data_IF_672852138855
#
_entry.id   IF_672852138855
#
_cell.length_a   1.000
_cell.length_b   1.000
_cell.length_c   1.000
_cell.angle_alpha   90.00
_cell.angle_beta   90.00
_cell.angle_gamma   90.00
#
_symmetry.space_group_name_H-M   'P 1'
#
loop_
_entity.id
_entity.type
_entity.pdbx_description
1 polymer ?
#
# COMPACT_ATOMS: atom_id res chain seq x y z
N UNK A 1 -0.23 -9.30 -1.14
CA UNK A 1 0.45 -10.60 -1.16
C UNK A 1 1.00 -9.45 -2.87
N UNK A 2 1.58 -9.48 -3.83
CA UNK A 2 1.60 -8.19 -5.22
C UNK A 2 2.65 -9.64 -5.75
N UNK A 3 2.68 -9.57 -7.07
CA UNK A 3 3.53 -9.86 -7.88
C UNK A 3 3.87 -8.82 -8.84
N UNK A 4 5.28 -9.49 -9.37
CA UNK A 4 6.20 -8.51 -10.51
C UNK A 4 6.76 -9.58 -11.11
N UNK A 5 6.29 -9.83 -12.50
CA UNK A 5 6.78 -10.82 -12.92
C UNK A 5 6.95 -12.56 -12.70
N UNK A 6 7.65 -13.48 -12.03
CA UNK A 6 7.21 -14.87 -11.46
C UNK A 6 7.94 -14.74 -10.09
N UNK A 7 7.93 -13.23 -9.60
CA UNK A 7 7.76 -13.07 -8.06
C UNK A 7 6.75 -12.93 -7.16
N UNK A 8 6.43 -13.62 -6.45
CA UNK A 8 5.53 -13.29 -5.64
C UNK A 8 6.68 -12.73 -4.21
N UNK A 9 5.22 -11.14 -3.89
CA UNK A 9 6.17 -10.57 -2.50
C UNK A 9 4.83 -10.91 -1.53
N UNK A 10 5.28 -11.29 -0.60
CA UNK A 10 3.77 -11.27 0.72
C UNK A 10 4.36 -11.17 2.22
N UNK A 11 3.85 -10.60 3.13
CA UNK A 11 3.87 -10.84 4.46
C UNK A 11 3.68 -11.89 4.90
N UNK A 12 4.69 -12.64 6.03
CA UNK A 12 4.18 -13.97 6.82
C UNK A 12 4.61 -14.25 7.92
N UNK A 13 3.74 -14.70 9.06
CA UNK A 13 4.23 -14.94 10.21
C UNK A 13 5.58 -15.97 10.18
N UNK A 14 6.61 -15.24 10.91
CA UNK A 14 7.87 -15.67 11.02
C UNK A 14 7.89 -16.49 12.55
N UNK A 15 7.53 -16.10 13.45
CA UNK A 15 7.23 -16.75 15.08
C UNK A 15 5.81 -16.27 15.68
N UNK A 16 5.99 -16.25 17.11
CA UNK A 16 4.83 -15.95 17.31
C UNK A 16 4.32 -14.64 17.49
N UNK A 17 5.60 -14.45 17.44
CA UNK A 17 5.40 -12.52 17.64
C UNK A 17 5.32 -11.67 16.50
N UNK A 18 6.51 -12.17 15.25
CA UNK A 18 7.13 -11.74 14.04
C UNK A 18 7.03 -11.67 12.90
N UNK A 19 6.52 -11.08 12.42
CA UNK A 19 6.00 -11.11 10.75
C UNK A 19 7.30 -10.58 9.76
N UNK A 20 7.71 -11.06 8.82
CA UNK A 20 8.70 -10.70 8.07
C UNK A 20 7.72 -10.77 6.03
N UNK A 21 8.67 -9.84 5.53
CA UNK A 21 8.55 -9.60 4.28
C UNK A 21 9.26 -10.79 3.51
N UNK A 22 8.85 -11.52 2.30
CA UNK A 22 9.55 -12.74 1.56
C UNK A 22 9.07 -12.11 0.32
N UNK A 23 9.69 -12.48 -0.47
CA UNK A 23 9.60 -12.68 -1.93
C UNK A 23 10.24 -14.54 -2.24
N UNK A 24 9.12 -15.09 -2.74
CA UNK A 24 9.07 -16.40 -3.72
C UNK A 24 9.35 -15.92 -5.35
N UNK A 25 10.11 -16.69 -5.51
CA UNK A 25 10.27 -16.93 -7.16
C UNK A 25 9.43 -18.22 -7.28
N UNK A 26 8.73 -18.17 -8.04
CA UNK A 26 7.44 -19.04 -8.66
C UNK A 26 7.68 -19.92 -9.19
N UNK A 27 9.16 -19.93 -10.22
CA UNK A 27 9.48 -21.00 -11.11
C UNK A 27 10.77 -21.59 -10.40
N UNK A 28 11.28 -21.40 -9.56
CA UNK A 28 12.58 -21.75 -9.04
C UNK A 28 12.09 -22.64 -7.81
N UNK A 29 10.80 -21.87 -7.16
CA UNK A 29 10.23 -22.16 -6.04
C UNK A 29 11.22 -22.02 -4.93
N UNK A 30 12.04 -20.87 -5.11
CA UNK A 30 13.01 -20.64 -3.70
C UNK A 30 12.45 -19.01 -3.56
N UNK A 31 12.39 -19.02 -1.82
CA UNK A 31 12.14 -17.85 -0.97
C UNK A 31 13.27 -17.18 -0.32
N UNK A 32 13.10 -15.90 -0.75
CA UNK A 32 13.79 -14.69 -0.18
C UNK A 32 12.92 -14.37 1.18
N UNK A 33 14.04 -13.83 2.35
CA UNK A 33 14.09 -13.00 2.97
C UNK A 33 13.98 -11.20 2.55
N UNK A 34 13.30 -10.91 2.68
CA UNK A 34 14.01 -9.01 2.59
C UNK A 34 13.81 -7.80 3.96
N UNK A 35 12.59 -8.29 4.66
CA UNK A 35 12.52 -6.80 5.60
C UNK A 35 12.21 -8.24 6.83
N UNK A 36 12.54 -7.81 8.24
CA UNK A 36 11.89 -8.35 9.32
C UNK A 36 10.93 -7.00 9.87
N UNK A 37 10.10 -7.64 11.07
CA UNK A 37 9.53 -6.47 12.02
C UNK A 37 8.49 -5.89 10.93
N UNK A 38 7.61 -6.94 9.73
CA UNK A 38 6.82 -5.61 9.19
C UNK A 38 5.19 -5.85 10.15
N UNK A 39 4.99 -4.74 9.75
CA UNK A 39 2.97 -4.87 10.11
C UNK A 39 2.05 -5.79 9.22
N UNK A 40 1.59 -6.88 10.02
CA UNK A 40 0.55 -7.78 9.39
C UNK A 40 -0.44 -6.88 8.65
N UNK A 41 -1.01 -6.06 8.97
CA UNK A 41 -1.77 -5.50 8.70
C UNK A 41 -1.81 -3.78 8.20
N UNK A 42 -0.73 -3.65 7.83
CA UNK A 42 0.11 -2.01 6.93
C UNK A 42 -0.65 -2.40 6.04
N UNK A 43 -0.55 -3.13 4.96
CA UNK A 43 -0.62 -3.76 3.72
C UNK A 43 0.87 -3.06 2.93
N UNK A 44 0.97 -2.89 1.93
CA UNK A 44 2.27 -3.28 1.06
C UNK A 44 1.85 -2.25 -0.55
N UNK A 45 3.29 -1.81 -1.06
CA UNK A 45 3.02 -1.31 -2.53
C UNK A 45 4.00 -1.38 -2.93
N UNK A 46 3.97 -2.07 -4.11
CA UNK A 46 5.18 -2.30 -5.13
C UNK A 46 5.24 -0.94 -6.47
N UNK A 47 6.13 -1.05 -6.34
CA UNK A 47 6.44 -0.07 -7.88
C UNK A 47 7.21 -0.63 -9.41
N UNK A 48 6.51 -0.95 -9.88
CA UNK A 48 7.60 -2.07 -10.54
C UNK A 48 8.64 -1.13 -11.49
N UNK A 49 8.31 -0.34 -12.14
CA UNK A 49 9.37 0.01 -12.87
C UNK A 49 10.60 0.77 -12.03
N UNK A 50 10.55 1.23 -10.91
CA UNK A 50 11.09 2.09 -9.46
C UNK A 50 12.10 0.58 -9.06
N UNK A 51 11.59 -0.46 -9.43
CA UNK A 51 12.20 -1.83 -8.83
C UNK A 51 12.16 -1.74 -7.34
N UNK A 52 11.29 -0.73 -6.61
CA UNK A 52 10.67 -0.77 -5.30
C UNK A 52 9.65 -0.95 -4.66
N UNK A 53 9.48 -0.94 -3.69
CA UNK A 53 8.44 -1.79 -3.00
C UNK A 53 8.49 -0.95 -1.06
N UNK A 54 7.32 -0.28 -0.83
CA UNK A 54 6.77 0.21 0.04
C UNK A 54 6.05 -1.14 1.27
N UNK A 55 6.35 -0.83 2.86
CA UNK A 55 5.53 -1.29 3.86
C UNK A 55 5.34 -0.57 5.11
N UNK A 56 4.61 -1.07 5.83
CA UNK A 56 4.52 -0.19 7.53
C UNK A 56 4.98 -1.22 8.11
N UNK A 57 6.22 -0.71 8.65
CA UNK A 57 6.54 -1.51 9.32
C UNK A 57 6.15 -1.61 10.91
N UNK A 58 6.40 -3.17 12.35
CA UNK A 58 5.61 -2.92 13.21
C UNK A 58 5.95 -1.73 14.10
N UNK A 59 6.67 -0.51 14.17
CA UNK A 59 6.43 0.27 14.84
C UNK A 59 5.89 1.74 13.71
N UNK A 60 4.92 1.28 13.06
CA UNK A 60 4.61 2.55 12.36
C UNK A 60 5.53 3.16 11.77
N UNK A 61 6.61 2.89 11.13
CA UNK A 61 7.24 3.32 10.14
C UNK A 61 6.79 3.06 8.67
N UNK A 62 6.79 4.18 7.69
CA UNK A 62 7.04 3.93 6.17
C UNK A 62 8.83 3.37 5.78
N UNK A 63 8.74 2.32 5.19
CA UNK A 63 10.02 1.27 5.11
C UNK A 63 9.87 1.05 3.55
N UNK A 64 11.07 1.39 2.55
CA UNK A 64 11.11 1.05 1.34
C UNK A 64 12.25 -0.04 1.23
N UNK A 65 12.16 -1.08 0.44
CA UNK A 65 13.06 -1.80 0.01
C UNK A 65 13.29 -1.82 -1.20
N UNK A 66 14.51 -1.78 -1.55
CA UNK A 66 15.26 -1.53 -3.34
C UNK A 66 15.26 -2.69 -3.49
N UNK A 67 14.58 -3.57 -4.51
CA UNK A 67 14.46 -5.05 -5.13
C UNK A 67 15.64 -5.33 -5.61
N UNK A 68 16.30 -4.24 -6.10
CA UNK A 68 18.25 -4.86 -6.75
C UNK A 68 18.63 -5.06 -6.00
N UNK A 69 19.13 -3.64 -4.77
CA UNK A 69 20.42 -3.63 -3.73
C UNK A 69 19.71 -4.59 -2.42
N UNK A 70 18.53 -5.03 -2.42
CA UNK A 70 17.93 -5.98 -1.10
C UNK A 70 18.32 -4.49 -0.26
N UNK A 71 18.56 -3.72 0.22
CA UNK A 71 18.57 -2.48 1.21
C UNK A 71 17.51 -2.28 1.86
N UNK A 72 16.97 -1.96 2.81
CA UNK A 72 16.02 -1.72 3.42
C UNK A 72 16.43 -0.60 3.87
N UNK A 73 15.24 0.40 3.75
CA UNK A 73 15.96 1.86 4.55
C UNK A 73 14.35 2.40 4.76
N UNK A 74 14.51 3.28 6.04
CA UNK A 74 13.08 3.90 6.75
C UNK A 74 13.12 5.10 6.02
N UNK A 75 12.18 5.72 5.22
CA UNK A 75 12.16 6.72 4.61
C UNK A 75 11.26 7.90 5.94
N UNK A 76 10.37 7.41 6.28
CA UNK A 76 9.23 8.34 7.18
C UNK A 76 9.11 7.43 8.44
N UNK A 77 9.99 8.24 9.68
CA UNK A 77 9.43 7.63 10.85
C UNK A 77 8.57 8.08 11.17
N UNK A 78 7.82 6.95 12.13
CA UNK A 78 6.40 7.15 12.57
C UNK A 78 5.45 7.92 11.66
N UNK A 79 4.73 7.52 11.37
CA UNK A 79 3.81 7.93 9.96
C UNK A 79 2.93 8.12 10.76
N UNK A 80 1.48 8.61 10.53
CA UNK A 80 0.57 9.31 11.42
C UNK A 80 -0.51 8.17 11.78
N UNK A 81 -1.45 8.29 12.26
CA UNK A 81 -1.77 7.59 13.38
C UNK A 81 -2.13 6.14 13.24
N UNK A 82 -1.91 5.05 14.11
CA UNK A 82 -1.61 4.20 14.30
C UNK A 82 -2.60 3.21 13.36
N UNK A 83 -2.18 2.28 12.49
CA UNK A 83 -3.58 1.47 11.45
C UNK A 83 -3.64 1.52 10.03
N UNK A 84 -2.35 2.43 9.65
CA UNK A 84 -2.66 2.80 7.74
C UNK A 84 -2.39 1.36 7.06
N UNK A 85 -3.34 1.33 6.14
CA UNK A 85 -2.64 0.33 5.12
C UNK A 85 -2.30 1.08 3.81
N UNK A 86 -1.28 0.62 3.23
CA UNK A 86 -0.82 0.60 1.33
C UNK A 86 -1.43 -0.48 0.67
N UNK A 87 -1.96 0.91 -0.76
CA UNK A 87 -2.06 -0.59 -1.60
C UNK A 87 -1.35 -0.26 -2.44
N UNK A 88 -1.07 -1.12 -3.55
CA UNK A 88 -0.55 -1.00 -5.10
C UNK A 88 -1.08 0.05 -5.94
N UNK A 89 -0.67 1.44 -6.33
CA UNK A 89 -1.68 2.01 -7.14
C UNK A 89 -1.35 1.72 -8.31
N UNK A 90 -0.08 2.15 -9.40
CA UNK A 90 0.39 2.38 -10.49
C UNK A 90 1.94 2.49 -9.95
N UNK A 91 2.78 2.16 -11.17
CA UNK A 91 4.39 2.43 -11.41
C UNK A 91 4.44 4.13 -10.83
N UNK A 92 3.63 4.60 -10.56
CA UNK A 92 4.62 6.28 -9.18
C UNK A 92 3.84 6.53 -8.34
N UNK A 93 2.63 5.74 -7.97
CA UNK A 93 1.83 6.31 -6.94
C UNK A 93 1.08 4.51 -6.16
N UNK A 94 1.12 4.88 -5.44
CA UNK A 94 0.71 3.51 -4.14
C UNK A 94 -0.40 4.40 -3.40
N UNK A 95 -1.64 3.79 -2.56
CA UNK A 95 -2.66 4.81 -1.99
C UNK A 95 -2.16 4.10 -0.40
N UNK A 96 -2.30 5.50 0.16
CA UNK A 96 -2.48 5.09 2.15
C UNK A 96 -3.13 5.45 2.43
N UNK A 97 -4.38 4.64 2.90
CA UNK A 97 -5.31 4.74 3.71
C UNK A 97 -5.39 4.83 5.14
N UNK A 98 -5.54 6.04 5.91
CA UNK A 98 -5.16 6.18 7.52
C UNK A 98 -6.43 6.23 7.83
N UNK A 99 -6.75 5.10 8.96
CA UNK A 99 -7.59 5.30 10.21
C UNK A 99 -7.61 6.79 11.03
N UNK A 100 -8.64 7.66 11.05
CA UNK A 100 -8.75 8.84 11.98
C UNK A 100 -10.24 8.46 13.06
N UNK A 101 -10.00 8.99 13.69
CA UNK A 101 -11.54 9.33 14.63
C UNK A 101 -12.79 9.66 13.63
N UNK A 102 -13.90 8.97 13.49
CA UNK A 102 -15.12 9.22 12.66
C UNK A 102 -14.80 8.91 11.01
N UNK A 103 -13.63 8.56 10.87
CA UNK A 103 -13.13 8.34 8.94
C UNK A 103 -12.07 7.86 9.02
N UNK A 104 -11.45 8.07 7.75
CA UNK A 104 -10.21 7.57 7.07
C UNK A 104 -10.02 8.77 5.96
N UNK A 105 -8.33 8.92 6.12
CA UNK A 105 -7.83 10.15 5.55
C UNK A 105 -6.89 9.05 3.97
N UNK A 106 -7.39 9.37 3.07
CA UNK A 106 -6.31 9.06 1.96
C UNK A 106 -5.19 9.59 1.32
N UNK A 107 -3.92 9.03 1.36
CA UNK A 107 -2.89 9.66 0.66
C UNK A 107 -2.39 9.05 -0.18
N UNK A 108 -2.08 9.73 -1.53
CA UNK A 108 -1.00 9.30 -2.43
C UNK A 108 0.25 9.40 -2.05
N UNK A 109 1.02 8.07 -1.78
CA UNK A 109 2.48 7.70 -1.72
C UNK A 109 3.39 7.81 -2.85
N UNK A 110 4.30 8.24 -3.14
CA UNK A 110 5.43 8.03 -3.99
C UNK A 110 6.15 6.91 -3.80
N UNK A 111 6.98 6.33 -4.85
CA UNK A 111 7.93 5.63 -4.47
C UNK A 111 8.90 5.61 -3.76
N UNK A 112 9.19 6.97 -3.47
CA UNK A 112 10.35 7.91 -2.53
C UNK A 112 9.63 8.18 -1.20
N UNK A 113 8.06 7.80 -0.59
CA UNK A 113 7.80 7.79 0.65
C UNK A 113 6.71 9.14 0.67
N UNK A 114 7.23 10.58 -0.67
CA UNK A 114 6.66 11.89 -0.95
C UNK A 114 4.88 11.32 -0.18
N UNK A 115 4.26 11.76 0.49
CA UNK A 115 2.98 11.84 0.71
C UNK A 115 2.22 13.10 0.47
N UNK A 116 1.10 12.93 -0.60
CA UNK A 116 -0.33 13.88 -0.86
C UNK A 116 -1.46 13.44 -0.35
N UNK A 117 -2.22 14.30 0.47
CA UNK A 117 -3.55 14.11 0.78
C UNK A 117 -4.81 14.24 -0.28
N UNK A 118 -5.25 13.35 -0.26
CA UNK A 118 -5.90 13.57 -1.52
C UNK A 118 -7.65 13.71 -1.43
N UNK A 119 -7.82 12.59 -0.20
CA UNK A 119 -9.13 12.95 0.48
C UNK A 119 -9.06 12.57 2.05
N UNK A 120 -10.53 13.50 2.53
CA UNK A 120 -11.32 13.01 3.86
C UNK A 120 -12.60 12.51 3.45
N UNK A 121 -12.35 11.25 4.33
CA UNK A 121 -13.93 10.64 3.98
C UNK A 121 -14.49 10.51 5.56
N UNK A 122 -15.11 11.05 5.99
CA UNK A 122 -16.19 11.10 7.54
C UNK A 122 -16.86 10.34 7.15
N UNK A 123 -17.10 9.03 7.61
CA UNK A 123 -18.34 7.67 7.74
C UNK A 123 -17.75 7.02 9.08
N UNK A 124 -18.97 6.46 9.48
CA UNK A 124 -19.38 5.88 11.16
C UNK A 124 -19.05 4.77 11.22
N UNK A 125 -18.93 4.36 9.79
CA UNK A 125 -19.36 2.43 10.05
C UNK A 125 -18.93 2.14 8.83
N UNK A 126 -17.27 1.97 8.94
CA UNK A 126 -16.37 0.98 7.37
C UNK A 126 -15.71 0.03 8.01
N UNK A 127 -16.35 -1.04 8.66
CA UNK A 127 -15.72 -2.39 8.44
C UNK A 127 -14.93 -2.50 7.24
N UNK A 128 -14.69 -1.53 6.21
CA UNK A 128 -14.60 -1.66 4.58
C UNK A 128 -12.97 -2.36 4.74
N UNK A 129 -13.06 -3.74 4.08
CA UNK A 129 -11.67 -4.32 3.21
C UNK A 129 -11.84 -3.69 1.51
N UNK A 130 -10.89 -2.88 1.69
CA UNK A 130 -10.61 -1.69 0.61
C UNK A 130 -9.78 -3.28 -0.28
N UNK A 131 -10.06 -2.24 -1.81
CA UNK A 131 -9.53 -2.62 -3.09
C UNK A 131 -8.90 -1.47 -4.11
N UNK A 132 -8.20 -1.09 -4.32
CA UNK A 132 -7.68 -0.72 -5.61
C UNK A 132 -7.77 -0.87 -6.38
N UNK A 133 -8.38 -1.10 -7.75
CA UNK A 133 -8.26 -1.46 -9.12
C UNK A 133 -7.34 -0.92 -9.78
N UNK A 134 -6.96 -1.20 -11.08
CA UNK A 134 -5.85 -0.83 -12.23
C UNK A 134 -5.82 0.96 -12.85
N UNK A 135 -7.75 1.36 -12.40
CA UNK A 135 -7.92 2.62 -13.13
C UNK A 135 -7.58 3.40 -11.89
N UNK A 136 -6.94 3.17 -10.90
CA UNK A 136 -6.97 4.09 -9.35
C UNK A 136 -8.76 4.21 -8.62
N UNK A 137 -9.97 3.43 -8.83
CA UNK A 137 -10.54 3.31 -8.23
C UNK A 137 -10.37 2.37 -7.01
N UNK A 138 -11.56 3.33 -5.82
CA UNK A 138 -11.28 2.49 -4.83
C UNK A 138 -12.13 1.94 -4.26
N UNK A 139 -12.78 0.61 -4.58
CA UNK A 139 -13.67 -0.30 -3.76
C UNK A 139 -13.59 -0.61 -2.70
N UNK A 140 -14.88 -0.21 -1.71
CA UNK A 140 -15.09 -0.85 -0.64
C UNK A 140 -16.73 -1.84 -0.20
N UNK A 141 -16.42 -2.27 0.59
CA UNK A 141 -17.87 -2.75 1.48
C UNK A 141 -18.16 -2.06 2.26
N UNK A 142 -19.47 -1.02 2.21
CA UNK A 142 -20.26 0.00 3.10
C UNK A 142 -21.28 -1.19 3.96
N UNK A 143 -20.95 -1.20 5.31
CA UNK A 143 -22.12 -2.46 6.10
C UNK A 143 -22.52 -1.19 7.28
N UNK A 144 -23.81 -0.69 7.07
CA UNK A 144 -24.50 0.19 8.11
C UNK A 144 -25.10 -1.19 9.05
N UNK A 145 -25.38 -1.09 10.19
CA UNK A 145 -26.26 -1.50 11.22
C UNK A 145 -27.64 -1.92 10.75
N UNK A 146 -27.85 -3.29 10.84
CA UNK A 146 -28.91 -4.05 10.03
C UNK A 146 -29.23 -3.82 8.56
N UNK A 147 -28.30 -2.73 7.97
CA UNK A 147 -28.77 -3.27 6.35
C UNK A 147 -27.61 -4.18 5.67
N UNK A 148 -28.01 -4.73 4.18
CA UNK A 148 -27.02 -5.56 3.43
C UNK A 148 -25.92 -4.68 3.02
N UNK A 149 -24.91 -5.39 3.20
CA UNK A 149 -23.47 -4.47 2.38
C UNK A 149 -23.35 -4.46 1.13
N UNK A 150 -22.83 -2.97 0.87
CA UNK A 150 -22.99 -2.58 -0.32
C UNK A 150 -21.26 -2.38 -0.81
N UNK A 151 -21.06 -2.58 -2.33
CA UNK A 151 -19.82 -2.31 -2.78
C UNK A 151 -20.16 -0.90 -2.60
N UNK A 152 -19.35 -0.19 -3.11
CA UNK A 152 -19.36 1.24 -3.04
C UNK A 152 -17.77 1.88 -3.57
N UNK A 153 -17.81 2.73 -4.22
CA UNK A 153 -16.68 2.69 -5.22
C UNK A 153 -16.16 4.55 -5.29
N UNK A 154 -15.11 4.70 -4.61
CA UNK A 154 -14.36 5.98 -4.82
C UNK A 154 -13.76 6.06 -6.12
N UNK A 155 -14.06 6.91 -7.39
CA UNK A 155 -13.48 6.78 -8.75
C UNK A 155 -12.01 7.58 -8.42
N UNK A 156 -11.59 6.95 -9.46
CA UNK A 156 -10.04 8.33 -9.93
C UNK A 156 -9.66 8.55 -8.47
N UNK A 157 -9.09 8.18 -7.77
CA UNK A 157 -8.61 8.23 -6.61
C UNK A 157 -7.16 9.01 -6.78
N UNK A 158 -6.57 7.68 -7.40
CA UNK A 158 -5.21 7.81 -7.86
C UNK A 158 -5.19 7.94 -9.56
N UNK A 159 -4.50 8.97 -9.71
CA UNK A 159 -4.45 8.99 -11.32
C UNK A 159 -4.05 7.80 -12.61
N UNK A 160 -5.07 7.34 -13.99
CA UNK A 160 -4.51 6.40 -14.21
C UNK A 160 -3.13 6.12 -14.78
N UNK A 161 -2.42 5.63 -15.08
CA UNK A 161 -1.27 5.25 -15.35
C UNK A 161 -0.45 6.39 -16.52
N UNK A 162 -1.61 6.24 -17.65
CA UNK A 162 -1.49 7.39 -18.85
C UNK A 162 -1.68 8.62 -18.81
N UNK A 163 -1.87 9.48 -17.35
CA UNK A 163 -2.52 10.58 -17.13
C UNK A 163 -1.22 11.35 -17.02
N UNK A 164 -0.16 10.76 -16.33
CA UNK A 164 1.36 11.58 -15.48
C UNK A 164 2.34 11.75 -16.68
N UNK A 165 2.36 11.40 -17.70
CA UNK A 165 3.69 11.74 -19.08
C UNK A 165 3.29 13.24 -18.91
N UNK A 166 2.64 13.85 -18.88
CA UNK A 166 2.62 15.56 -19.59
C UNK A 166 2.78 16.32 -18.68
N UNK A 167 3.32 16.50 -17.87
CA UNK A 167 4.38 17.30 -16.96
C UNK A 167 5.76 16.93 -17.06
N UNK A 168 6.37 17.50 -17.76
CA UNK A 168 6.95 18.82 -17.52
C UNK A 168 7.51 19.74 -19.08
N UNK A 169 7.26 20.93 -20.00
CA UNK A 169 8.37 21.16 -20.78
C UNK A 169 9.37 21.84 -19.94
N UNK A 170 10.60 21.35 -20.73
CA UNK A 170 11.81 21.84 -20.10
C UNK A 170 11.51 23.05 -20.44
N UNK A 171 12.40 24.53 -19.77
CA UNK A 171 12.49 25.91 -19.44
C UNK A 171 13.16 26.06 -20.73
#
# INVERSE_FOLDING_TARGET
>A
MEFLGDMLYFIAKRSSQEYALYALNTASQGSSLLAHDVKPSGGLALFATAQKFLFISSRNSLCRVDLQSRECQVITPSVWPEGGRLFTGNDQLALHAVPIAGGINFFSCSADGKMCLLLNVQHAAVSADYRLNSRGDLLYIEQKDKELPRICCLPALLPPPEATNLQDPEP
#
